data_IF_015983303371
#
_entry.id   IF_015983303371
#
_cell.length_a   1.000
_cell.length_b   1.000
_cell.length_c   1.000
_cell.angle_alpha   90.00
_cell.angle_beta   90.00
_cell.angle_gamma   90.00
#
_symmetry.space_group_name_H-M   'P 1'
#
loop_
_entity.id
_entity.type
_entity.pdbx_description
1 polymer ?
#
# COMPACT_ATOMS: atom_id res chain seq x y z
N UNK A 1 -75.74 -3.52 -56.69
CA UNK A 1 -75.29 -2.12 -56.16
C UNK A 1 -74.24 -1.91 -57.88
N UNK A 2 -75.09 -1.10 -58.75
CA UNK A 2 -74.22 -0.62 -59.52
C UNK A 2 -73.51 1.15 -58.82
N UNK A 3 -72.69 1.61 -59.53
CA UNK A 3 -72.39 2.05 -60.93
C UNK A 3 -71.50 1.61 -61.82
N UNK A 4 -71.53 1.58 -63.04
CA UNK A 4 -71.85 1.93 -64.29
C UNK A 4 -70.63 1.81 -65.02
N UNK A 5 -70.20 1.09 -66.23
CA UNK A 5 -68.84 0.95 -67.32
C UNK A 5 -69.24 2.46 -68.30
N UNK A 6 -68.98 2.74 -69.62
CA UNK A 6 -67.91 1.37 -69.81
C UNK A 6 -66.67 1.61 -70.96
N UNK A 7 -66.02 0.51 -71.44
CA UNK A 7 -64.77 0.76 -72.45
C UNK A 7 -65.61 1.87 -74.13
N UNK A 8 -64.28 2.12 -74.76
CA UNK A 8 -63.33 1.53 -75.35
C UNK A 8 -61.99 2.52 -75.99
N UNK A 9 -61.27 2.03 -76.32
CA UNK A 9 -60.57 2.32 -77.51
C UNK A 9 -59.25 3.34 -77.95
N UNK A 10 -58.11 3.29 -78.15
CA UNK A 10 -56.78 3.74 -78.90
C UNK A 10 -56.34 4.90 -78.14
N UNK A 11 -55.09 4.77 -78.31
CA UNK A 11 -53.73 4.63 -79.48
C UNK A 11 -52.45 4.67 -79.25
N UNK A 12 -51.63 4.10 -79.80
CA UNK A 12 -50.22 3.53 -79.60
C UNK A 12 -49.49 4.88 -80.17
N UNK A 13 -48.39 5.30 -79.66
CA UNK A 13 -47.33 6.38 -80.15
C UNK A 13 -46.80 7.48 -79.20
N UNK A 14 -46.47 6.49 -77.89
CA UNK A 14 -45.96 8.08 -77.12
C UNK A 14 -44.38 7.27 -75.98
N UNK A 15 -43.96 5.78 -76.25
CA UNK A 15 -43.05 5.35 -75.55
C UNK A 15 -41.40 5.03 -76.16
N UNK A 16 -41.23 5.40 -78.02
CA UNK A 16 -40.48 5.19 -78.39
C UNK A 16 -39.11 6.32 -78.59
N UNK A 17 -39.51 7.50 -78.08
CA UNK A 17 -39.03 8.49 -78.10
C UNK A 17 -37.99 8.69 -76.89
N UNK A 18 -38.00 8.05 -75.93
CA UNK A 18 -37.44 8.21 -74.43
C UNK A 18 -35.92 7.03 -73.97
N UNK A 19 -36.57 5.87 -74.91
CA UNK A 19 -35.14 4.83 -75.22
C UNK A 19 -34.23 5.35 -76.01
N UNK A 20 -34.47 6.13 -76.99
CA UNK A 20 -32.95 6.67 -77.69
C UNK A 20 -32.11 7.30 -77.26
N UNK A 21 -32.09 8.19 -76.58
CA UNK A 21 -30.72 9.03 -75.29
C UNK A 21 -29.90 8.37 -74.86
N UNK A 22 -30.23 6.68 -74.18
CA UNK A 22 -29.01 6.29 -73.36
C UNK A 22 -28.26 5.79 -74.48
N UNK A 23 -28.45 5.11 -75.42
CA UNK A 23 -27.51 4.04 -76.42
C UNK A 23 -26.40 5.41 -77.33
N UNK A 24 -26.00 6.15 -76.93
CA UNK A 24 -25.34 7.24 -77.64
C UNK A 24 -23.90 7.62 -76.70
N UNK A 25 -24.11 7.09 -75.37
CA UNK A 25 -22.45 6.75 -74.99
C UNK A 25 -22.05 5.36 -75.66
N UNK A 26 -20.51 6.38 -76.62
CA UNK A 26 -19.99 4.83 -76.80
C UNK A 26 -19.57 3.96 -75.90
N UNK A 27 -19.39 2.41 -76.03
CA UNK A 27 -18.73 1.66 -75.20
C UNK A 27 -17.55 2.50 -74.98
N UNK A 28 -17.10 2.80 -73.78
CA UNK A 28 -15.96 2.80 -72.82
C UNK A 28 -14.92 1.62 -73.68
N UNK A 29 -14.22 1.96 -74.54
CA UNK A 29 -13.03 1.07 -74.89
C UNK A 29 -12.45 0.49 -73.23
N UNK A 30 -12.40 -0.27 -72.66
CA UNK A 30 -11.82 -1.13 -71.72
C UNK A 30 -10.45 -0.65 -72.22
N UNK A 31 -10.03 0.13 -71.72
CA UNK A 31 -8.32 0.40 -71.78
C UNK A 31 -7.68 -0.79 -71.31
N UNK A 32 -6.91 -1.51 -72.37
CA UNK A 32 -6.15 -2.47 -72.03
C UNK A 32 -4.84 -2.02 -70.65
N UNK A 33 -5.21 -2.17 -69.43
CA UNK A 33 -4.15 -1.52 -68.36
C UNK A 33 -3.15 -2.92 -68.24
N UNK A 34 -1.97 -2.31 -68.94
CA UNK A 34 -1.09 -2.59 -69.46
C UNK A 34 0.03 -1.92 -68.06
N UNK A 35 0.80 -2.85 -67.21
CA UNK A 35 1.28 -2.72 -65.83
C UNK A 35 2.56 -3.15 -66.19
N UNK A 36 3.64 -1.90 -65.50
CA UNK A 36 5.08 -2.66 -65.14
C UNK A 36 5.18 -3.33 -64.48
N UNK A 37 6.41 -4.44 -63.94
CA UNK A 37 6.17 -4.89 -63.13
C UNK A 37 7.48 -5.37 -63.01
N UNK A 38 7.79 -5.40 -61.54
CA UNK A 38 9.37 -5.06 -61.06
C UNK A 38 10.05 -6.57 -60.29
N UNK A 39 10.78 -7.26 -61.02
CA UNK A 39 11.15 -8.58 -60.74
C UNK A 39 12.43 -8.92 -59.69
N UNK A 40 12.93 -9.22 -58.88
CA UNK A 40 11.85 -9.37 -57.93
C UNK A 40 10.92 -8.60 -57.24
N UNK A 41 9.78 -9.06 -57.05
CA UNK A 41 8.89 -8.27 -56.06
C UNK A 41 9.18 -8.44 -54.60
N UNK A 42 9.84 -6.98 -53.76
CA UNK A 42 9.81 -6.99 -52.49
C UNK A 42 10.56 -7.98 -51.74
N UNK A 43 11.97 -7.98 -52.61
CA UNK A 43 13.20 -8.79 -51.89
C UNK A 43 13.75 -8.75 -50.78
N UNK A 44 14.16 -9.83 -50.29
CA UNK A 44 14.95 -9.80 -48.69
C UNK A 44 16.19 -10.33 -48.67
N UNK A 45 17.27 -9.66 -48.82
CA UNK A 45 18.52 -10.01 -49.07
C UNK A 45 19.72 -9.69 -48.09
N UNK A 46 20.71 -10.34 -47.73
CA UNK A 46 21.83 -10.41 -46.96
C UNK A 46 22.11 -8.90 -46.99
N UNK A 47 22.79 -7.95 -46.36
CA UNK A 47 23.46 -6.77 -46.34
C UNK A 47 25.01 -7.29 -47.29
N UNK A 48 25.23 -6.32 -47.91
CA UNK A 48 26.43 -6.25 -49.10
C UNK A 48 25.98 -7.17 -50.50
N UNK A 49 24.99 -7.95 -50.36
CA UNK A 49 25.01 -9.33 -51.89
C UNK A 49 24.55 -8.04 -52.40
N UNK A 50 24.22 -8.77 -53.81
CA UNK A 50 23.94 -7.69 -55.14
C UNK A 50 22.65 -8.27 -55.76
N UNK A 51 21.78 -7.66 -56.26
CA UNK A 51 20.74 -8.27 -56.76
C UNK A 51 20.16 -7.69 -58.21
N UNK A 52 19.73 -8.98 -59.03
CA UNK A 52 19.32 -8.68 -60.23
C UNK A 52 18.20 -7.87 -60.27
N UNK A 53 17.36 -6.91 -60.74
CA UNK A 53 16.56 -6.69 -60.49
C UNK A 53 16.32 -6.14 -62.81
N UNK A 54 14.82 -6.48 -62.93
CA UNK A 54 13.81 -6.52 -63.86
C UNK A 54 13.21 -5.59 -64.28
N UNK A 55 12.69 -5.13 -64.83
CA UNK A 55 11.44 -4.51 -64.99
C UNK A 55 11.28 -4.74 -66.56
N UNK A 56 9.78 -4.99 -66.26
CA UNK A 56 8.91 -6.16 -67.64
C UNK A 56 7.87 -5.07 -67.56
N UNK A 57 7.24 -4.48 -69.11
CA UNK A 57 6.24 -4.23 -69.24
C UNK A 57 5.05 -4.87 -70.35
N UNK A 58 4.35 -4.81 -70.15
CA UNK A 58 3.83 -6.28 -71.11
C UNK A 58 2.68 -5.17 -72.54
N UNK A 59 3.74 -4.38 -72.72
CA UNK A 59 2.71 -3.69 -74.14
C UNK A 59 4.09 -3.70 -74.94
N UNK A 60 2.76 -3.58 -76.11
CA UNK A 60 3.57 -3.45 -77.42
C UNK A 60 4.47 -2.56 -77.85
N UNK A 61 4.27 -1.72 -77.60
CA UNK A 61 5.43 -0.38 -78.23
C UNK A 61 5.69 0.04 -76.58
N UNK A 62 6.71 -0.92 -75.87
CA UNK A 62 6.85 -0.25 -74.90
C UNK A 62 8.65 0.39 -74.73
N UNK A 63 8.64 1.61 -74.68
CA UNK A 63 10.30 2.23 -74.61
C UNK A 63 10.41 2.74 -73.55
N UNK A 64 11.61 2.99 -73.41
CA UNK A 64 12.49 3.93 -72.62
C UNK A 64 12.55 3.23 -71.04
N UNK A 65 12.63 1.92 -71.23
CA UNK A 65 12.53 1.27 -69.75
C UNK A 65 13.78 1.55 -68.46
N UNK A 66 14.03 1.94 -67.41
CA UNK A 66 14.65 2.56 -66.85
C UNK A 66 14.18 2.19 -65.36
N UNK A 67 15.47 1.88 -64.69
CA UNK A 67 15.18 1.67 -63.29
C UNK A 67 16.10 3.33 -62.42
N UNK A 68 15.32 3.88 -61.25
CA UNK A 68 15.59 4.62 -60.18
C UNK A 68 15.56 4.19 -58.99
N UNK A 69 16.57 4.04 -58.40
CA UNK A 69 17.59 3.92 -57.70
C UNK A 69 18.67 4.87 -57.08
N UNK A 70 18.64 4.81 -55.47
CA UNK A 70 20.17 5.60 -54.93
C UNK A 70 21.18 4.29 -54.97
N UNK A 71 21.15 2.98 -55.08
CA UNK A 71 22.08 1.89 -55.34
C UNK A 71 22.90 2.01 -56.58
N UNK A 72 24.22 1.55 -56.70
CA UNK A 72 24.97 1.30 -57.41
C UNK A 72 24.62 0.21 -58.36
N UNK A 73 24.17 0.56 -60.13
CA UNK A 73 23.08 0.28 -60.79
C UNK A 73 24.19 -0.06 -62.01
N UNK A 74 24.35 -1.33 -62.69
CA UNK A 74 24.88 -1.42 -63.84
C UNK A 74 23.80 -2.33 -64.79
N UNK A 75 23.61 -1.80 -66.34
CA UNK A 75 22.82 -2.54 -67.23
C UNK A 75 23.24 -4.07 -67.58
N UNK A 76 22.29 -4.70 -66.75
CA UNK A 76 22.59 -6.52 -67.51
C UNK A 76 22.65 -6.66 -68.77
N UNK A 77 21.45 -6.09 -69.42
CA UNK A 77 20.90 -5.96 -70.18
C UNK A 77 19.21 -5.39 -70.45
N UNK A 78 19.04 -5.38 -72.01
CA UNK A 78 17.53 -4.97 -72.54
C UNK A 78 17.49 -5.69 -73.99
N UNK A 79 15.65 -6.00 -73.51
CA UNK A 79 14.87 -6.37 -74.98
C UNK A 79 14.04 -5.27 -75.19
N UNK A 80 12.88 -5.79 -75.73
CA UNK A 80 11.90 -5.89 -76.24
C UNK A 80 10.38 -5.57 -74.99
N UNK A 81 10.02 -4.92 -74.15
CA UNK A 81 9.08 -4.85 -73.10
C UNK A 81 10.35 -4.90 -71.85
N UNK A 82 11.63 -4.80 -72.15
CA UNK A 82 11.83 -5.41 -70.63
C UNK A 82 13.44 -4.90 -71.04
N UNK A 83 14.23 -4.30 -69.30
CA UNK A 83 15.23 -4.12 -68.92
C UNK A 83 15.66 -4.63 -67.96
N UNK A 84 17.02 -5.04 -67.44
CA UNK A 84 17.45 -5.44 -66.63
C UNK A 84 19.02 -4.65 -65.46
N UNK A 85 19.22 -4.87 -64.29
CA UNK A 85 19.84 -3.88 -63.80
C UNK A 85 20.69 -5.15 -62.93
N UNK A 86 22.08 -5.32 -62.68
CA UNK A 86 22.51 -5.72 -61.59
C UNK A 86 22.80 -4.11 -60.52
N UNK A 87 22.21 -4.52 -59.50
CA UNK A 87 22.36 -3.51 -57.77
C UNK A 87 23.80 -4.31 -57.24
N UNK A 88 24.68 -3.62 -56.85
CA UNK A 88 25.86 -3.94 -56.60
C UNK A 88 26.30 -3.15 -54.90
N UNK A 89 26.18 -4.37 -54.02
CA UNK A 89 26.62 -3.89 -52.41
C UNK A 89 25.48 -3.08 -51.70
N UNK A 90 24.07 -3.84 -51.58
CA UNK A 90 23.34 -3.51 -51.19
C UNK A 90 23.06 -3.68 -49.66
N UNK A 91 23.34 -2.38 -49.03
CA UNK A 91 23.24 -2.04 -47.55
C UNK A 91 22.31 -1.49 -46.52
N UNK A 92 21.07 -1.56 -47.14
CA UNK A 92 19.90 -0.71 -46.54
C UNK A 92 18.89 -0.91 -47.60
N UNK A 93 17.64 -0.85 -46.81
CA UNK A 93 16.36 -0.88 -47.03
C UNK A 93 15.96 0.16 -48.26
N UNK A 94 16.08 -0.11 -49.38
CA UNK A 94 15.56 0.76 -50.82
C UNK A 94 14.16 1.06 -51.16
N UNK A 95 13.66 1.67 -51.64
CA UNK A 95 12.39 1.51 -52.86
C UNK A 95 13.55 1.44 -54.28
N UNK A 96 12.74 0.40 -55.18
CA UNK A 96 13.10 0.41 -56.67
C UNK A 96 12.15 0.91 -57.24
N UNK A 97 12.29 2.29 -58.49
CA UNK A 97 11.00 2.83 -59.03
C UNK A 97 11.34 2.29 -60.36
N UNK A 98 11.00 1.35 -61.03
CA UNK A 98 10.99 1.49 -62.65
C UNK A 98 9.99 1.92 -63.51
N UNK A 99 10.42 3.31 -64.20
CA UNK A 99 9.98 3.32 -65.07
C UNK A 99 10.00 3.30 -66.67
N UNK A 100 8.90 3.29 -67.27
CA UNK A 100 8.89 3.27 -68.54
C UNK A 100 7.61 4.04 -69.57
N UNK A 101 7.33 4.30 -70.67
CA UNK A 101 6.70 4.47 -71.66
C UNK A 101 5.83 2.99 -72.36
N UNK A 102 4.52 3.68 -72.71
CA UNK A 102 4.06 2.63 -73.04
C UNK A 102 2.50 3.58 -74.04
N UNK A 103 2.44 3.63 -75.51
CA UNK A 103 1.63 4.06 -76.40
C UNK A 103 1.93 5.72 -75.87
N UNK A 104 2.95 6.30 -75.13
CA UNK A 104 3.24 7.91 -74.65
C UNK A 104 2.65 8.14 -73.41
N UNK A 105 2.20 7.12 -72.75
CA UNK A 105 1.80 7.14 -70.91
C UNK A 105 2.95 6.85 -70.61
N UNK A 106 3.57 7.57 -69.58
CA UNK A 106 4.37 6.86 -68.53
C UNK A 106 4.16 6.06 -67.65
N UNK A 107 4.20 4.97 -67.64
CA UNK A 107 4.02 3.86 -66.73
C UNK A 107 5.34 3.20 -65.28
N UNK A 108 4.71 3.17 -64.38
CA UNK A 108 5.77 2.85 -63.22
C UNK A 108 5.77 1.97 -62.40
N UNK A 109 6.32 1.23 -61.69
CA UNK A 109 6.29 0.28 -61.01
C UNK A 109 7.19 0.07 -59.75
N UNK A 110 6.99 -0.54 -58.61
CA UNK A 110 7.63 -0.15 -57.36
C UNK A 110 8.13 -1.57 -56.64
N UNK A 111 8.62 -1.93 -55.98
CA UNK A 111 9.90 -3.26 -55.27
C UNK A 111 10.34 -2.32 -54.09
N UNK A 112 10.00 -2.77 -52.79
CA UNK A 112 11.06 -2.60 -51.60
C UNK A 112 11.90 -3.86 -51.10
N UNK A 113 13.47 -3.34 -51.89
CA UNK A 113 14.41 -4.10 -51.24
C UNK A 113 14.17 -4.16 -49.40
N UNK A 114 14.34 -4.97 -48.71
CA UNK A 114 14.71 -5.51 -47.23
C UNK A 114 15.93 -6.24 -47.00
N UNK A 115 16.45 -5.30 -46.25
CA UNK A 115 18.15 -5.87 -46.00
C UNK A 115 18.00 -6.38 -44.94
N UNK A 116 18.73 -7.75 -44.21
CA UNK A 116 18.86 -8.53 -43.22
C UNK A 116 19.92 -8.35 -42.75
N UNK A 117 20.24 -8.71 -41.56
CA UNK A 117 21.72 -9.04 -40.63
C UNK A 117 21.12 -9.36 -39.68
N UNK A 118 22.07 -10.08 -39.13
CA UNK A 118 22.16 -11.06 -38.08
C UNK A 118 22.93 -9.94 -36.93
N UNK A 119 22.31 -10.01 -35.95
CA UNK A 119 23.04 -9.73 -34.34
C UNK A 119 24.44 -9.99 -34.52
N UNK A 120 25.36 -8.82 -34.56
CA UNK A 120 26.90 -9.35 -34.35
C UNK A 120 27.10 -9.51 -32.91
N UNK A 121 26.52 -8.91 -31.70
CA UNK A 121 27.17 -9.21 -30.23
C UNK A 121 25.62 -9.38 -29.45
N UNK A 122 25.32 -10.76 -28.84
CA UNK A 122 24.79 -10.88 -28.19
C UNK A 122 24.91 -11.26 -26.93
N UNK A 123 24.89 -10.39 -25.78
CA UNK A 123 25.47 -10.27 -24.48
C UNK A 123 24.43 -10.17 -23.11
N UNK A 124 24.74 -11.13 -22.29
CA UNK A 124 24.13 -11.26 -20.64
C UNK A 124 25.16 -9.60 -20.04
N UNK A 125 24.58 -8.82 -19.78
CA UNK A 125 25.15 -8.29 -18.86
C UNK A 125 25.53 -8.88 -17.63
N UNK A 126 26.80 -8.37 -17.05
CA UNK A 126 27.08 -9.07 -15.89
C UNK A 126 25.76 -9.13 -14.47
N UNK A 127 25.64 -10.19 -14.01
CA UNK A 127 24.88 -10.89 -12.81
C UNK A 127 25.52 -10.00 -11.73
N UNK A 128 24.68 -9.68 -10.39
CA UNK A 128 25.33 -9.18 -9.22
C UNK A 128 25.98 -10.80 -8.51
N UNK A 129 27.59 -10.41 -7.70
CA UNK A 129 28.11 -11.19 -7.21
C UNK A 129 27.49 -12.16 -6.42
N UNK A 130 26.59 -11.39 -5.60
CA UNK A 130 25.92 -12.64 -4.80
C UNK A 130 23.85 -11.91 -4.51
N UNK A 131 23.19 -12.44 -5.00
CA UNK A 131 21.86 -12.14 -4.59
C UNK A 131 21.04 -12.73 -3.82
N UNK A 132 20.34 -11.87 -2.61
CA UNK A 132 19.55 -12.28 -1.92
C UNK A 132 18.14 -13.05 -2.60
N UNK A 133 17.69 -14.13 -1.38
CA UNK A 133 16.65 -14.93 -2.06
C UNK A 133 15.70 -14.16 -1.53
N UNK A 134 14.35 -14.04 -2.29
CA UNK A 134 13.60 -13.33 -2.38
C UNK A 134 13.28 -12.03 -2.43
N UNK A 135 14.92 -11.65 -2.90
CA UNK A 135 14.86 -10.21 -3.43
C UNK A 135 14.45 -10.30 -5.16
N UNK A 136 14.42 -8.48 -5.74
CA UNK A 136 14.17 -8.66 -7.31
C UNK A 136 15.29 -9.00 -8.01
N UNK A 137 15.92 -10.03 -8.59
CA UNK A 137 17.30 -10.03 -9.80
C UNK A 137 16.92 -9.13 -10.95
N UNK A 138 17.66 -8.19 -11.35
CA UNK A 138 17.68 -7.80 -12.98
C UNK A 138 18.32 -8.33 -14.05
N UNK A 139 18.01 -9.06 -14.81
CA UNK A 139 18.53 -9.83 -15.70
C UNK A 139 18.14 -8.86 -17.38
N UNK A 140 19.30 -8.15 -17.71
CA UNK A 140 19.50 -7.41 -18.89
C UNK A 140 20.52 -8.04 -19.80
N UNK A 141 20.03 -7.78 -20.78
CA UNK A 141 20.46 -8.89 -22.13
C UNK A 141 20.85 -7.24 -23.30
N UNK A 142 22.07 -7.13 -23.78
CA UNK A 142 22.48 -6.47 -24.58
C UNK A 142 23.01 -6.93 -25.87
N UNK A 143 22.00 -6.47 -26.93
CA UNK A 143 21.53 -6.96 -28.58
C UNK A 143 22.57 -5.41 -29.56
N UNK A 144 23.76 -6.01 -29.98
CA UNK A 144 24.27 -5.40 -31.26
C UNK A 144 23.79 -5.88 -32.76
N UNK A 145 23.48 -4.76 -33.35
CA UNK A 145 22.99 -5.04 -34.96
C UNK A 145 22.00 -5.67 -34.78
N UNK A 146 21.16 -6.28 -35.87
CA UNK A 146 20.34 -7.28 -35.93
C UNK A 146 18.98 -6.12 -36.85
N UNK A 147 19.49 -7.32 -38.36
CA UNK A 147 17.81 -6.12 -38.95
C UNK A 147 17.10 -7.19 -39.62
N UNK A 148 15.65 -6.93 -40.28
CA UNK A 148 15.14 -5.84 -39.72
C UNK A 148 14.76 -6.20 -38.61
N UNK A 149 14.59 -4.64 -37.54
CA UNK A 149 14.35 -4.50 -35.87
C UNK A 149 12.78 -5.30 -35.69
N UNK A 150 12.15 -4.73 -36.47
CA UNK A 150 10.59 -5.57 -36.15
C UNK A 150 10.30 -6.88 -36.24
N UNK A 151 11.51 -7.57 -36.68
CA UNK A 151 11.35 -8.87 -36.48
C UNK A 151 12.35 -9.82 -35.50
N UNK A 152 12.84 -9.14 -35.25
CA UNK A 152 14.07 -9.13 -33.97
C UNK A 152 13.68 -9.75 -32.83
N UNK A 153 13.58 -10.68 -31.80
CA UNK A 153 12.76 -11.25 -30.30
C UNK A 153 14.20 -11.10 -29.71
N UNK A 154 13.86 -10.97 -28.68
CA UNK A 154 14.51 -11.34 -27.58
C UNK A 154 14.35 -11.84 -26.47
N UNK A 155 14.58 -13.43 -26.35
CA UNK A 155 13.97 -14.16 -25.32
C UNK A 155 15.42 -13.90 -23.74
N UNK A 156 14.70 -13.62 -22.85
CA UNK A 156 15.88 -14.05 -21.55
C UNK A 156 15.40 -15.52 -21.10
N UNK A 157 16.60 -16.17 -20.61
CA UNK A 157 16.16 -17.53 -20.39
C UNK A 157 16.88 -17.45 -19.06
N UNK A 158 16.56 -18.69 -17.93
CA UNK A 158 16.85 -19.67 -17.27
C UNK A 158 16.63 -20.97 -17.32
N UNK A 159 18.47 -21.19 -17.54
CA UNK A 159 18.25 -22.69 -17.86
C UNK A 159 17.94 -22.78 -19.11
N UNK A 160 16.84 -23.68 -19.66
CA UNK A 160 15.77 -23.90 -20.67
C UNK A 160 14.66 -23.08 -20.89
N UNK A 161 14.13 -22.66 -19.29
CA UNK A 161 13.04 -21.93 -19.21
C UNK A 161 13.10 -20.52 -19.77
N UNK A 162 11.98 -20.17 -20.63
CA UNK A 162 11.98 -18.58 -20.59
C UNK A 162 11.28 -17.65 -19.38
N UNK A 163 11.93 -16.78 -18.84
CA UNK A 163 11.72 -15.81 -18.35
C UNK A 163 10.76 -15.13 -18.80
N UNK A 164 11.08 -14.08 -20.45
CA UNK A 164 10.42 -13.38 -20.83
C UNK A 164 10.49 -13.01 -22.41
N UNK A 165 10.14 -12.58 -22.86
CA UNK A 165 9.91 -12.11 -24.50
C UNK A 165 9.86 -10.55 -24.87
N UNK A 166 10.53 -10.07 -25.40
CA UNK A 166 10.51 -9.12 -25.88
C UNK A 166 10.76 -8.59 -27.36
N UNK A 167 10.33 -7.55 -27.95
CA UNK A 167 10.99 -6.99 -29.08
C UNK A 167 12.53 -6.46 -29.53
N UNK A 168 13.27 -6.48 -29.81
CA UNK A 168 14.63 -5.32 -29.80
C UNK A 168 13.91 -4.32 -29.93
N UNK A 169 14.79 -3.32 -28.50
CA UNK A 169 14.60 -1.70 -29.38
C UNK A 169 15.13 -1.06 -30.39
N UNK A 170 15.06 0.12 -30.60
CA UNK A 170 15.89 0.45 -32.00
C UNK A 170 17.17 1.19 -31.38
N UNK A 171 17.81 1.16 -30.30
CA UNK A 171 18.75 1.28 -29.68
C UNK A 171 20.16 0.47 -29.68
N UNK A 172 21.19 0.92 -29.94
CA UNK A 172 22.32 0.40 -29.87
C UNK A 172 23.48 0.38 -29.15
N UNK A 173 23.38 -0.41 -28.29
CA UNK A 173 22.78 -1.53 -27.90
C UNK A 173 21.38 -1.69 -28.02
N UNK A 174 20.22 -2.46 -28.61
CA UNK A 174 19.37 -2.52 -28.10
C UNK A 174 19.51 -3.62 -26.01
N UNK A 175 18.28 -3.05 -25.78
CA UNK A 175 18.75 -3.66 -24.35
C UNK A 175 17.15 -3.91 -23.73
N UNK A 176 17.13 -5.45 -23.52
CA UNK A 176 16.01 -5.77 -22.99
C UNK A 176 16.09 -6.53 -20.98
N UNK A 177 15.44 -6.14 -20.45
CA UNK A 177 15.67 -6.56 -18.66
C UNK A 177 14.43 -7.37 -18.54
N UNK A 178 14.50 -8.22 -17.44
CA UNK A 178 13.73 -8.64 -16.95
C UNK A 178 13.82 -9.13 -15.53
N UNK A 179 12.92 -8.44 -14.77
CA UNK A 179 12.94 -8.76 -13.09
C UNK A 179 12.51 -9.83 -13.04
N UNK A 180 13.11 -10.61 -12.16
CA UNK A 180 12.67 -11.97 -11.41
C UNK A 180 12.94 -11.97 -9.80
N UNK A 181 12.00 -12.95 -9.46
CA UNK A 181 12.64 -13.07 -7.50
C UNK A 181 13.49 -14.18 -7.79
N UNK A 182 13.94 -13.72 -7.34
CA UNK A 182 15.55 -14.43 -6.77
C UNK A 182 14.99 -15.81 -5.73
N UNK A 183 15.38 -16.98 -6.01
CA UNK A 183 14.94 -18.26 -5.14
C UNK A 183 16.42 -18.83 -5.01
N UNK A 184 15.91 -19.59 -3.90
CA UNK A 184 16.97 -20.86 -3.44
C UNK A 184 17.01 -21.49 -4.56
N UNK A 185 16.35 -22.60 -5.33
CA UNK A 185 16.56 -23.14 -6.65
C UNK A 185 17.31 -22.73 -7.56
N UNK A 186 17.74 -21.38 -7.62
CA UNK A 186 18.14 -20.30 -8.55
C UNK A 186 19.92 -20.34 -8.42
N UNK A 187 20.35 -20.49 -6.90
CA UNK A 187 21.68 -20.91 -6.45
C UNK A 187 22.26 -21.50 -7.84
N UNK A 188 23.41 -21.41 -8.73
CA UNK A 188 23.82 -22.00 -9.43
C UNK A 188 23.89 -22.63 -10.89
N UNK A 189 22.28 -21.63 -10.82
CA UNK A 189 21.47 -21.40 -12.16
C UNK A 189 22.25 -20.78 -13.41
N UNK A 190 21.69 -21.37 -14.72
CA UNK A 190 22.40 -20.27 -15.92
C UNK A 190 21.30 -19.51 -15.89
N UNK A 191 22.22 -18.26 -16.35
CA UNK A 191 21.34 -17.43 -17.25
C UNK A 191 21.60 -17.27 -18.19
N UNK A 192 20.68 -16.90 -19.42
CA UNK A 192 20.94 -16.55 -20.67
C UNK A 192 20.09 -15.76 -21.48
N UNK A 193 20.56 -15.42 -22.60
CA UNK A 193 19.19 -14.08 -23.33
C UNK A 193 19.78 -15.01 -25.03
N UNK A 194 19.02 -15.44 -25.46
CA UNK A 194 18.96 -15.47 -26.81
C UNK A 194 18.11 -14.57 -28.25
N UNK A 195 18.39 -14.42 -28.96
CA UNK A 195 17.84 -13.69 -29.93
C UNK A 195 16.82 -14.54 -30.92
N UNK A 196 15.57 -14.18 -31.55
CA UNK A 196 15.03 -14.93 -32.79
C UNK A 196 14.84 -13.88 -33.69
N UNK A 197 15.54 -13.78 -34.91
CA UNK A 197 14.96 -13.12 -36.18
C UNK A 197 14.16 -13.87 -37.36
N UNK A 198 13.06 -13.50 -37.36
CA UNK A 198 12.39 -14.17 -38.05
C UNK A 198 11.86 -13.68 -39.34
N UNK A 199 12.16 -14.64 -40.25
CA UNK A 199 12.35 -14.37 -41.57
C UNK A 199 11.37 -15.53 -42.37
N UNK A 200 10.78 -15.77 -41.67
CA UNK A 200 9.63 -16.81 -42.26
C UNK A 200 8.61 -16.23 -43.11
N UNK A 201 8.24 -15.32 -42.73
CA UNK A 201 7.15 -14.53 -43.67
C UNK A 201 7.61 -14.27 -44.82
N UNK A 202 8.98 -14.31 -45.55
CA UNK A 202 9.90 -13.14 -46.16
C UNK A 202 10.29 -14.78 -47.24
N UNK A 203 9.96 -15.89 -46.36
CA UNK A 203 10.10 -17.49 -47.33
C UNK A 203 11.72 -17.60 -47.16
N UNK A 204 12.70 -16.92 -45.99
CA UNK A 204 13.42 -17.33 -45.27
C UNK A 204 13.59 -18.26 -44.24
N UNK A 205 14.52 -17.97 -42.67
CA UNK A 205 13.87 -19.26 -41.98
C UNK A 205 13.56 -18.32 -40.52
N UNK A 206 14.02 -19.20 -39.35
CA UNK A 206 14.44 -18.46 -38.03
C UNK A 206 15.69 -18.37 -38.04
N UNK A 207 16.14 -17.33 -37.53
CA UNK A 207 17.81 -17.30 -37.28
C UNK A 207 17.94 -17.02 -35.79
N UNK A 208 18.33 -17.79 -35.06
CA UNK A 208 19.05 -17.53 -33.57
C UNK A 208 20.26 -17.75 -33.44
N UNK A 209 20.60 -17.09 -32.44
CA UNK A 209 21.97 -16.82 -31.39
C UNK A 209 21.22 -16.46 -30.40
N UNK A 210 22.51 -17.04 -29.32
CA UNK A 210 22.37 -17.13 -27.52
C UNK A 210 23.80 -17.05 -27.22
N UNK A 211 23.45 -15.69 -25.86
CA UNK A 211 24.61 -15.16 -25.40
C UNK A 211 25.61 -15.99 -24.84
N UNK A 212 26.50 -16.05 -24.05
CA UNK A 212 27.35 -17.27 -22.97
C UNK A 212 26.53 -16.83 -21.74
N UNK A 213 25.85 -18.42 -21.25
CA UNK A 213 25.23 -18.23 -19.51
C UNK A 213 26.40 -17.86 -18.91
N UNK A 214 25.72 -16.91 -17.79
CA UNK A 214 26.30 -16.56 -16.93
C UNK A 214 25.23 -16.92 -15.29
N UNK A 215 26.30 -17.92 -14.27
CA UNK A 215 25.69 -18.66 -13.15
C UNK A 215 25.33 -17.27 -11.94
N UNK A 216 24.61 -17.77 -11.63
CA UNK A 216 23.83 -16.44 -10.44
C UNK A 216 24.11 -17.23 -9.01
N UNK A 217 24.62 -16.43 -8.24
CA UNK A 217 24.98 -17.20 -7.38
C UNK A 217 23.68 -16.34 -6.02
N UNK A 218 23.17 -17.17 -4.74
CA UNK A 218 22.32 -16.59 -4.34
C UNK A 218 22.81 -17.17 -2.99
N UNK A 219 22.00 -15.99 -2.16
CA UNK A 219 22.34 -16.58 -0.59
C UNK A 219 21.51 -15.83 0.52
N UNK A 220 20.86 -16.81 1.13
CA UNK A 220 19.73 -16.28 2.52
C UNK A 220 19.47 -17.45 3.29
N UNK A 221 18.85 -16.70 4.42
CA UNK A 221 18.24 -17.89 5.60
C UNK A 221 17.45 -17.11 5.83
N UNK A 222 16.61 -18.79 6.84
CA UNK A 222 15.10 -18.53 6.89
C UNK A 222 14.63 -17.57 8.17
N UNK A 223 16.16 -17.23 8.59
CA UNK A 223 15.74 -16.46 10.22
C UNK A 223 16.17 -17.06 11.89
N UNK A 224 16.16 -16.29 12.58
CA UNK A 224 16.92 -16.88 13.61
C UNK A 224 16.16 -18.16 14.25
N UNK A 225 16.43 -18.92 15.10
CA UNK A 225 15.40 -20.01 15.47
C UNK A 225 15.76 -19.24 17.60
N UNK A 226 14.62 -19.01 17.89
CA UNK A 226 13.92 -17.97 18.95
C UNK A 226 13.19 -19.40 19.98
N UNK A 227 13.96 -19.78 20.52
CA UNK A 227 12.95 -21.47 21.67
C UNK A 227 12.86 -20.31 23.28
N UNK A 228 11.94 -20.61 24.08
CA UNK A 228 11.74 -20.23 25.09
C UNK A 228 11.65 -21.62 25.72
N UNK A 229 12.38 -22.15 26.84
CA UNK A 229 12.20 -23.82 26.90
C UNK A 229 11.16 -23.61 28.30
N UNK A 230 10.79 -22.61 28.75
CA UNK A 230 9.51 -22.23 29.92
C UNK A 230 8.05 -21.18 29.37
N UNK A 231 7.85 -21.46 28.28
CA UNK A 231 7.03 -20.40 27.55
C UNK A 231 5.65 -19.96 28.61
N UNK A 232 5.38 -21.40 29.46
CA UNK A 232 4.30 -20.66 30.65
C UNK A 232 5.39 -21.05 32.30
N UNK A 233 6.28 -19.51 32.28
CA UNK A 233 6.64 -20.02 33.77
C UNK A 233 5.29 -19.66 35.26
N UNK A 234 6.34 -20.51 35.87
CA UNK A 234 5.42 -20.06 37.31
C UNK A 234 6.34 -18.89 38.14
N UNK A 235 5.97 -17.92 38.77
CA UNK A 235 6.82 -16.44 39.45
C UNK A 235 7.79 -17.36 40.60
N UNK A 236 8.91 -16.80 39.94
CA UNK A 236 10.32 -17.22 40.47
C UNK A 236 11.56 -18.62 39.68
N UNK A 237 10.67 -19.06 38.77
CA UNK A 237 11.33 -20.01 37.96
C UNK A 237 12.22 -19.22 37.10
N UNK A 238 13.22 -20.08 37.01
CA UNK A 238 14.30 -19.46 35.81
C UNK A 238 13.94 -19.65 34.51
N UNK A 239 13.70 -18.53 33.83
CA UNK A 239 13.75 -19.08 32.01
C UNK A 239 14.31 -18.67 31.23
N UNK A 240 15.12 -19.41 30.67
CA UNK A 240 15.82 -19.26 29.76
C UNK A 240 15.70 -19.15 28.07
N UNK A 241 16.05 -18.07 27.70
CA UNK A 241 15.98 -17.73 26.10
C UNK A 241 16.59 -18.01 25.49
N UNK A 242 16.90 -18.56 24.13
CA UNK A 242 17.89 -18.73 23.45
C UNK A 242 17.34 -18.60 22.03
N UNK A 243 18.59 -17.49 21.43
CA UNK A 243 18.96 -17.36 20.30
C UNK A 243 19.57 -17.73 19.51
N UNK A 244 19.41 -18.95 18.20
CA UNK A 244 20.34 -19.11 17.59
C UNK A 244 19.99 -19.17 16.21
N UNK A 245 21.16 -19.10 14.99
CA UNK A 245 20.88 -19.18 13.71
C UNK A 245 21.93 -20.13 12.84
N UNK A 246 21.75 -20.19 11.12
CA UNK A 246 22.86 -20.80 10.34
C UNK A 246 24.01 -20.65 11.01
N UNK A 247 25.06 -20.88 10.20
CA UNK A 247 26.62 -20.57 10.43
C UNK A 247 26.74 -19.06 9.22
N UNK A 248 27.97 -18.56 9.74
CA UNK A 248 28.23 -17.06 9.68
C UNK A 248 27.36 -16.32 10.09
N UNK A 249 26.06 -16.31 10.93
CA UNK A 249 24.73 -15.59 10.75
C UNK A 249 24.71 -14.84 12.49
N UNK A 250 25.51 -13.24 12.50
CA UNK A 250 25.47 -12.63 13.62
C UNK A 250 24.02 -12.51 14.28
N UNK A 251 23.90 -13.33 15.61
CA UNK A 251 21.92 -13.10 16.16
C UNK A 251 22.60 -11.91 17.69
N UNK A 252 21.25 -11.12 17.67
CA UNK A 252 21.50 -10.25 18.69
C UNK A 252 20.13 -10.25 19.52
N UNK A 253 20.29 -10.67 21.04
CA UNK A 253 18.96 -11.11 21.76
C UNK A 253 18.70 -9.87 22.49
N UNK A 254 17.20 -9.50 22.90
CA UNK A 254 17.14 -8.28 23.08
C UNK A 254 18.74 -6.85 23.34
N UNK A 255 18.37 -6.65 22.18
CA UNK A 255 20.14 -6.23 22.17
C UNK A 255 21.67 -6.58 22.42
N UNK A 256 21.59 -7.54 23.17
CA UNK A 256 23.08 -8.04 23.40
C UNK A 256 23.50 -9.27 22.08
N UNK A 257 24.27 -8.91 21.68
CA UNK A 257 24.88 -9.70 20.51
C UNK A 257 25.34 -10.87 21.14
N UNK A 258 25.48 -12.09 20.41
CA UNK A 258 26.14 -13.31 20.12
C UNK A 258 28.17 -12.89 20.22
N UNK A 259 28.41 -13.79 21.08
CA UNK A 259 29.73 -13.78 21.10
C UNK A 259 30.83 -13.89 19.73
N UNK A 260 30.22 -14.55 18.90
CA UNK A 260 30.49 -14.57 17.24
C UNK A 260 29.47 -14.94 16.28
N UNK A 261 29.52 -14.54 15.01
CA UNK A 261 28.83 -15.51 14.22
C UNK A 261 28.41 -16.82 14.48
N UNK A 262 27.59 -17.13 14.04
CA UNK A 262 26.96 -18.47 13.92
C UNK A 262 27.12 -19.51 15.61
N UNK A 263 27.21 -18.47 16.58
CA UNK A 263 27.24 -18.64 17.99
C UNK A 263 25.94 -18.45 18.28
N UNK A 264 24.69 -18.57 19.77
CA UNK A 264 23.77 -19.06 20.02
C UNK A 264 23.73 -17.50 20.96
N UNK A 265 23.06 -16.44 21.29
CA UNK A 265 23.25 -15.64 22.23
C UNK A 265 21.92 -16.29 23.32
N UNK A 266 22.06 -16.47 24.89
CA UNK A 266 21.50 -17.17 25.64
C UNK A 266 20.84 -15.47 26.86
N UNK A 267 19.99 -15.95 27.25
CA UNK A 267 19.50 -15.15 28.29
C UNK A 267 18.61 -15.89 28.81
N UNK A 268 19.17 -15.67 30.72
CA UNK A 268 18.49 -16.19 31.97
C UNK A 268 17.87 -15.10 32.52
N UNK A 269 16.76 -15.47 33.31
CA UNK A 269 16.13 -14.05 33.69
C UNK A 269 15.18 -15.08 34.98
N UNK A 270 14.98 -14.44 36.45
CA UNK A 270 14.06 -15.39 37.34
C UNK A 270 12.42 -14.38 36.67
N UNK A 271 11.59 -15.30 36.22
CA UNK A 271 10.60 -14.95 36.41
C UNK A 271 9.67 -14.27 37.24
N UNK A 272 8.84 -12.60 37.06
CA UNK A 272 8.47 -12.00 37.71
C UNK A 272 6.77 -11.75 36.88
N UNK A 273 5.95 -11.40 38.28
CA UNK A 273 4.43 -11.17 37.91
C UNK A 273 4.71 -10.10 36.49
N UNK A 274 5.81 -8.78 36.40
CA UNK A 274 6.02 -8.58 35.68
C UNK A 274 5.83 -8.72 34.58
N UNK A 275 6.79 -9.48 34.28
CA UNK A 275 7.20 -10.27 33.07
C UNK A 275 6.23 -11.14 32.22
N UNK A 276 4.83 -10.93 32.98
CA UNK A 276 4.06 -11.75 32.30
C UNK A 276 3.11 -10.54 30.33
N UNK A 277 3.57 -11.54 29.98
CA UNK A 277 3.41 -11.19 28.11
C UNK A 277 4.36 -10.28 27.99
N UNK A 278 6.23 -10.39 28.48
CA UNK A 278 7.16 -9.85 27.76
C UNK A 278 7.57 -10.32 27.20
N UNK A 279 7.52 -9.83 25.78
CA UNK A 279 7.79 -10.07 24.31
C UNK A 279 10.04 -9.76 24.39
N UNK A 280 10.44 -10.84 23.76
CA UNK A 280 11.70 -11.11 23.95
C UNK A 280 11.77 -11.09 22.25
N UNK A 281 13.00 -10.66 21.39
CA UNK A 281 13.17 -10.35 20.31
C UNK A 281 14.13 -10.80 20.08
N UNK A 282 14.64 -11.75 18.96
CA UNK A 282 15.94 -11.98 18.22
C UNK A 282 16.04 -11.53 16.60
N UNK A 283 16.70 -10.66 16.84
CA UNK A 283 17.19 -10.04 14.91
C UNK A 283 18.74 -10.66 14.94
N UNK A 284 18.39 -11.37 13.52
CA UNK A 284 19.68 -11.74 12.89
C UNK A 284 20.18 -11.16 11.63
N UNK A 285 21.49 -11.20 11.32
CA UNK A 285 22.06 -10.51 10.39
C UNK A 285 23.07 -11.36 9.78
N UNK A 286 22.92 -11.96 8.33
CA UNK A 286 23.98 -12.36 7.21
C UNK A 286 24.20 -11.64 6.58
N UNK A 287 25.90 -11.18 6.55
CA UNK A 287 26.31 -10.46 5.48
C UNK A 287 27.00 -11.32 4.81
N UNK A 288 27.15 -11.00 3.52
CA UNK A 288 27.71 -11.67 2.20
C UNK A 288 28.15 -10.46 0.95
N UNK A 289 29.72 -10.50 1.10
CA UNK A 289 30.21 -9.68 0.10
C UNK A 289 29.49 -7.96 0.10
N UNK A 290 29.70 -7.60 1.52
CA UNK A 290 29.07 -6.14 1.92
C UNK A 290 27.66 -5.89 1.51
N UNK A 291 26.51 -7.14 1.14
CA UNK A 291 25.27 -7.00 1.13
C UNK A 291 24.65 -7.99 2.60
N UNK A 292 23.88 -7.08 3.15
CA UNK A 292 23.26 -7.61 4.04
C UNK A 292 21.97 -8.01 4.64
N UNK A 293 21.42 -8.93 5.07
CA UNK A 293 20.43 -9.56 5.35
C UNK A 293 19.65 -10.04 6.61
N UNK A 294 18.73 -9.05 6.57
CA UNK A 294 18.39 -8.88 8.36
C UNK A 294 16.66 -9.62 8.21
N UNK A 295 16.70 -10.68 9.31
CA UNK A 295 15.79 -11.19 10.03
C UNK A 295 15.57 -11.37 11.32
N UNK A 296 14.43 -10.83 11.52
CA UNK A 296 13.73 -11.20 12.99
C UNK A 296 12.76 -12.27 13.52
N UNK A 297 12.81 -12.31 14.67
CA UNK A 297 11.42 -13.54 15.40
C UNK A 297 11.69 -12.61 16.81
N UNK A 298 10.15 -13.12 17.78
CA UNK A 298 9.65 -12.66 18.84
C UNK A 298 9.22 -13.60 19.23
N UNK A 299 9.41 -14.11 20.23
CA UNK A 299 8.31 -14.93 21.57
C UNK A 299 8.08 -14.25 22.38
N UNK A 300 6.78 -14.51 23.27
CA UNK A 300 6.18 -13.51 24.14
C UNK A 300 6.22 -14.98 25.74
N UNK A 301 6.64 -14.64 26.66
CA UNK A 301 6.80 -15.05 28.04
C UNK A 301 5.21 -14.85 28.50
N UNK A 302 4.44 -16.01 29.19
CA UNK A 302 3.85 -15.77 30.17
C UNK A 302 4.03 -16.32 31.00
N UNK A 303 3.79 -15.51 32.33
CA UNK A 303 4.09 -15.58 33.94
C UNK A 303 3.20 -16.18 34.52
N UNK A 304 2.74 -17.11 35.13
CA UNK A 304 1.69 -17.22 36.27
C UNK A 304 1.81 -17.14 37.42
N UNK A 305 1.13 -15.83 37.95
CA UNK A 305 1.73 -15.65 39.34
C UNK A 305 0.51 -15.81 40.25
N UNK A 306 0.22 -15.77 41.74
CA UNK A 306 -1.07 -15.98 42.92
C UNK A 306 -1.83 -14.35 42.39
N UNK A 307 -3.03 -14.49 42.79
CA UNK A 307 -3.77 -13.56 42.77
C UNK A 307 -3.01 -12.20 43.96
N UNK A 308 -3.57 -10.95 44.07
CA UNK A 308 -3.60 -9.75 44.42
C UNK A 308 -4.09 -8.77 44.52
N UNK A 309 -4.93 -8.90 45.79
CA UNK A 309 -6.18 -7.49 45.35
C UNK A 309 -5.44 -6.13 45.71
N UNK A 310 -5.49 -5.16 44.41
CA UNK A 310 -5.16 -3.73 44.53
C UNK A 310 -5.62 -3.11 45.88
N UNK A 311 -4.86 -2.66 46.65
CA UNK A 311 -5.12 -1.71 47.50
C UNK A 311 -5.65 -0.39 47.13
N UNK A 312 -4.78 0.14 46.41
CA UNK A 312 -4.89 1.38 45.85
C UNK A 312 -6.72 1.39 45.37
N UNK A 313 -7.17 0.61 44.77
CA UNK A 313 -8.36 0.41 44.08
C UNK A 313 -9.38 -0.55 45.01
N UNK A 314 -9.20 -0.81 46.21
CA UNK A 314 -10.53 -1.54 46.98
C UNK A 314 -9.97 -0.86 48.22
N UNK A 315 -10.55 -0.27 48.56
CA UNK A 315 -10.39 0.66 50.18
C UNK A 315 -11.21 -0.12 51.22
N UNK A 316 -10.30 -0.34 52.51
CA UNK A 316 -10.19 -0.99 53.43
C UNK A 316 -11.28 -0.59 54.56
N UNK A 317 -11.99 1.08 54.23
CA UNK A 317 -12.98 1.76 54.90
C UNK A 317 -13.97 2.37 54.34
N UNK A 318 -15.10 2.17 54.35
CA UNK A 318 -16.11 2.73 53.38
C UNK A 318 -17.27 3.38 54.44
N UNK A 319 -17.66 4.18 54.06
CA UNK A 319 -18.93 5.12 55.04
C UNK A 319 -19.78 5.45 53.89
N UNK A 320 -21.36 4.94 53.64
CA UNK A 320 -22.45 5.19 52.91
C UNK A 320 -23.62 5.68 53.86
N UNK A 321 -24.37 6.41 52.57
CA UNK A 321 -25.73 6.86 53.77
C UNK A 321 -26.84 5.36 52.98
N UNK A 322 -27.52 5.42 54.22
CA UNK A 322 -28.80 4.40 53.64
C UNK A 322 -29.28 5.09 52.61
N UNK A 323 -29.86 4.11 51.61
CA UNK A 323 -30.79 4.21 50.34
C UNK A 323 -29.80 5.10 49.18
N UNK A 324 -28.57 5.31 49.51
CA UNK A 324 -27.56 5.62 48.39
C UNK A 324 -27.81 4.45 47.30
N UNK A 325 -27.21 4.86 45.70
CA UNK A 325 -26.44 4.11 45.15
C UNK A 325 -25.10 4.17 44.98
N UNK A 326 -24.12 3.25 45.51
CA UNK A 326 -22.83 3.23 45.49
C UNK A 326 -22.45 2.15 44.71
N UNK A 327 -21.16 2.15 44.63
CA UNK A 327 -19.99 1.03 43.77
C UNK A 327 -19.22 0.68 44.88
N UNK A 328 -18.79 -0.39 44.66
CA UNK A 328 -17.61 -1.16 45.81
C UNK A 328 -16.51 -1.37 44.58
N UNK A 329 -16.06 -0.31 44.50
CA UNK A 329 -14.88 -0.30 43.56
C UNK A 329 -13.65 -1.19 44.22
N UNK A 330 -13.12 -2.71 43.56
CA UNK A 330 -12.04 -3.75 44.19
C UNK A 330 -11.57 -4.56 42.82
N UNK A 331 -10.06 -4.16 42.67
CA UNK A 331 -9.91 -5.05 41.88
C UNK A 331 -8.64 -6.00 42.31
N UNK A 332 -8.57 -7.10 41.81
CA UNK A 332 -7.25 -7.92 42.03
C UNK A 332 -6.71 -7.94 40.36
N UNK A 333 -5.43 -8.21 40.60
CA UNK A 333 -4.52 -8.75 39.82
C UNK A 333 -4.01 -10.33 40.05
N UNK A 334 -3.58 -10.92 38.97
CA UNK A 334 -3.79 -12.35 39.01
C UNK A 334 -3.23 -13.06 37.57
N UNK A 335 -2.73 -14.01 37.13
CA UNK A 335 -2.97 -14.84 35.72
C UNK A 335 -2.31 -16.43 36.52
N UNK A 336 -3.71 -17.29 36.04
CA UNK A 336 -4.85 -16.84 35.45
C UNK A 336 -5.87 -15.23 36.00
N UNK A 337 -6.46 -15.19 35.69
CA UNK A 337 -7.27 -13.95 36.47
C UNK A 337 -7.96 -14.10 37.24
N UNK A 338 -8.31 -13.49 38.28
CA UNK A 338 -8.44 -14.64 39.72
C UNK A 338 -10.13 -13.91 39.75
N UNK A 339 -10.84 -14.55 40.26
CA UNK A 339 -12.81 -14.56 40.31
C UNK A 339 -12.38 -13.79 41.74
N UNK A 340 -13.09 -12.38 41.87
CA UNK A 340 -13.37 -12.08 43.28
C UNK A 340 -14.79 -11.82 43.79
N UNK A 341 -14.42 -12.16 45.13
CA UNK A 341 -16.02 -12.44 45.66
C UNK A 341 -16.04 -11.03 47.21
N UNK A 342 -16.72 -10.26 47.76
CA UNK A 342 -16.49 -9.93 48.69
C UNK A 342 -17.55 -10.47 49.72
N UNK A 343 -17.51 -11.29 50.84
CA UNK A 343 -18.18 -11.58 51.76
C UNK A 343 -18.53 -11.34 52.74
N UNK A 344 -19.68 -10.69 53.42
CA UNK A 344 -20.51 -10.07 54.65
C UNK A 344 -19.84 -10.88 56.05
N UNK A 345 -19.04 -10.79 56.92
CA UNK A 345 -18.70 -11.76 57.67
C UNK A 345 -20.28 -12.24 59.06
N UNK A 346 -20.45 -13.71 58.87
CA UNK A 346 -21.85 -14.03 59.81
C UNK A 346 -22.59 -14.18 58.75
N UNK A 347 -23.68 -13.23 57.74
CA UNK A 347 -24.52 -13.08 57.17
C UNK A 347 -23.98 -13.92 55.42
N UNK A 348 -23.04 -14.05 55.08
CA UNK A 348 -22.31 -14.50 53.89
C UNK A 348 -23.24 -13.63 52.78
N UNK A 349 -23.33 -12.70 52.79
CA UNK A 349 -23.71 -12.18 51.96
C UNK A 349 -23.25 -11.60 51.11
N UNK A 350 -23.42 -11.73 49.41
CA UNK A 350 -22.71 -11.55 48.76
C UNK A 350 -22.58 -10.25 47.46
N UNK A 351 -21.64 -9.17 48.30
CA UNK A 351 -21.66 -8.06 47.94
C UNK A 351 -21.57 -7.64 46.31
N UNK A 352 -21.94 -6.61 45.73
CA UNK A 352 -21.72 -6.87 43.93
C UNK A 352 -20.34 -5.94 44.19
N UNK A 353 -19.44 -6.40 43.56
CA UNK A 353 -18.38 -5.90 43.32
C UNK A 353 -18.12 -5.17 41.91
N UNK A 354 -17.18 -3.65 41.59
CA UNK A 354 -17.72 -3.36 40.21
C UNK A 354 -18.99 -3.14 39.63
N UNK A 355 -20.10 -3.13 40.33
CA UNK A 355 -21.61 -2.88 39.51
C UNK A 355 -22.08 -2.03 40.97
N UNK A 356 -23.05 -1.09 40.52
CA UNK A 356 -23.61 0.04 41.67
C UNK A 356 -25.12 -0.61 41.99
N UNK A 357 -24.94 -0.29 42.91
CA UNK A 357 -26.46 -1.04 43.95
C UNK A 357 -26.72 -0.76 45.10
N UNK A 358 -28.23 -0.37 45.79
CA UNK A 358 -28.86 0.23 46.63
C UNK A 358 -28.38 -0.38 47.90
N UNK A 359 -27.47 0.65 48.30
CA UNK A 359 -27.11 0.72 50.07
C UNK A 359 -28.62 0.20 50.99
N UNK A 360 -28.24 -0.36 52.32
CA UNK A 360 -28.77 -0.77 52.72
C UNK A 360 -28.37 -0.62 54.37
N UNK A 361 -29.16 -0.13 55.52
CA UNK A 361 -28.00 -0.45 56.93
C UNK A 361 -27.99 -1.59 57.19
N UNK A 362 -28.68 -2.69 56.77
CA UNK A 362 -27.98 -4.00 57.23
C UNK A 362 -27.08 -4.17 55.84
N UNK A 363 -26.29 -3.93 55.36
CA UNK A 363 -25.34 -3.96 54.66
C UNK A 363 -23.38 -3.42 55.62
N UNK A 364 -23.73 -2.97 56.77
CA UNK A 364 -23.17 -2.39 58.16
C UNK A 364 -22.49 -3.79 58.09
N UNK A 365 -21.07 -3.41 58.34
CA UNK A 365 -20.20 -4.68 58.55
C UNK A 365 -18.69 -4.91 58.33
N UNK A 366 -18.18 -5.95 58.44
CA UNK A 366 -16.73 -6.48 58.18
C UNK A 366 -17.15 -7.30 57.05
N UNK A 367 -16.62 -7.49 55.60
CA UNK A 367 -16.51 -8.43 55.04
C UNK A 367 -14.97 -8.51 53.98
N UNK A 368 -15.20 -9.75 53.73
CA UNK A 368 -14.19 -10.57 52.98
C UNK A 368 -13.99 -10.56 51.91
N UNK A 369 -12.84 -9.81 51.20
CA UNK A 369 -12.89 -9.61 49.92
C UNK A 369 -11.78 -11.01 49.88
N UNK A 370 -11.90 -11.95 48.72
CA UNK A 370 -11.35 -12.67 48.63
C UNK A 370 -11.23 -12.86 46.69
N UNK A 371 -9.87 -13.34 46.41
CA UNK A 371 -9.40 -12.74 45.44
C UNK A 371 -8.67 -14.50 44.95
N UNK A 372 -9.13 -15.10 44.01
CA UNK A 372 -9.27 -16.76 44.31
C UNK A 372 -8.92 -17.09 42.91
N UNK A 373 -7.64 -17.99 42.68
CA UNK A 373 -7.50 -18.84 41.29
C UNK A 373 -6.60 -19.93 41.65
N UNK A 374 -6.52 -20.66 40.51
CA UNK A 374 -5.67 -22.00 40.46
C UNK A 374 -3.84 -21.68 40.69
N UNK A 375 -3.63 -20.54 41.10
CA UNK A 375 -2.50 -19.75 41.73
C UNK A 375 -2.55 -19.49 43.31
N UNK A 376 -3.65 -19.60 43.76
CA UNK A 376 -4.11 -19.37 44.90
C UNK A 376 -4.89 -18.33 45.55
N UNK A 377 -4.90 -17.65 46.89
CA UNK A 377 -5.54 -17.09 47.02
C UNK A 377 -5.35 -15.74 47.88
N UNK A 378 -6.16 -14.91 47.89
CA UNK A 378 -5.58 -13.61 48.58
C UNK A 378 -6.65 -12.97 49.20
N UNK A 379 -6.78 -12.34 50.74
CA UNK A 379 -7.79 -11.65 50.87
C UNK A 379 -7.50 -10.63 52.30
N UNK A 380 -8.64 -9.59 51.66
CA UNK A 380 -8.97 -8.20 52.08
C UNK A 380 -9.60 -7.70 52.93
N UNK A 381 -9.53 -7.67 54.29
CA UNK A 381 -10.94 -7.13 54.95
C UNK A 381 -10.84 -5.60 54.73
N UNK A 382 -12.42 -5.32 54.58
CA UNK A 382 -13.25 -4.44 54.23
C UNK A 382 -14.09 -3.73 55.43
N UNK A 383 -14.02 -2.71 55.88
CA UNK A 383 -15.12 -2.20 56.88
C UNK A 383 -15.99 -1.45 56.33
N UNK A 384 -17.32 -1.68 56.11
CA UNK A 384 -18.26 -0.66 56.01
C UNK A 384 -19.18 -0.10 56.80
N UNK A 385 -19.27 1.20 56.84
CA UNK A 385 -19.98 1.59 57.85
C UNK A 385 -21.54 2.88 57.09
N UNK A 386 -22.54 2.18 57.65
CA UNK A 386 -23.95 2.79 56.73
C UNK A 386 -24.82 3.24 57.71
N UNK A 387 -24.46 5.11 57.39
CA UNK A 387 -24.75 5.84 58.02
C UNK A 387 -26.80 5.86 57.85
N UNK A 388 -27.30 5.92 59.08
CA UNK A 388 -29.00 6.10 58.61
C UNK A 388 -29.19 7.89 58.91
N UNK A 389 -30.60 7.96 58.46
CA UNK A 389 -30.58 9.57 58.96
C UNK A 389 -30.91 9.21 59.98
N UNK A 390 -30.48 10.33 61.01
CA UNK A 390 -30.81 10.73 62.52
C UNK A 390 -31.82 11.21 62.64
N UNK A 391 -33.05 10.93 62.94
CA UNK A 391 -33.92 11.33 62.72
C UNK A 391 -34.45 12.83 64.15
N UNK A 392 -33.35 12.22 64.61
CA UNK A 392 -33.61 12.57 66.44
C UNK A 392 -32.60 14.22 66.13
N UNK A 393 -31.31 14.17 65.53
CA UNK A 393 -30.73 15.10 65.67
C UNK A 393 -31.59 16.86 64.25
N UNK A 394 -32.62 15.81 63.71
CA UNK A 394 -33.02 17.03 62.67
C UNK A 394 -34.69 17.49 63.30
N UNK A 395 -34.96 16.27 64.37
CA UNK A 395 -36.16 17.23 64.82
C UNK A 395 -35.78 18.17 66.35
N UNK A 396 -34.05 18.08 66.67
CA UNK A 396 -33.60 18.88 67.75
C UNK A 396 -32.97 20.06 66.64
N UNK A 397 -32.56 19.69 65.45
CA UNK A 397 -32.28 20.88 64.79
C UNK A 397 -33.58 22.14 64.60
N UNK A 398 -34.52 21.22 64.28
CA UNK A 398 -36.03 22.22 64.44
C UNK A 398 -36.38 22.25 64.90
N UNK A 399 -36.41 22.05 66.38
CA UNK A 399 -36.87 22.12 67.24
C UNK A 399 -36.40 23.73 67.92
N UNK A 400 -34.47 23.60 67.93
CA UNK A 400 -33.74 24.51 68.06
C UNK A 400 -33.99 26.13 67.39
N UNK A 401 -34.25 25.71 65.80
CA UNK A 401 -34.85 27.07 65.13
C UNK A 401 -36.29 27.28 65.13
N UNK A 402 -36.72 26.81 65.84
CA UNK A 402 -38.47 27.21 66.15
C UNK A 402 -38.48 27.47 67.31
N UNK A 403 -37.55 27.62 68.44
CA UNK A 403 -37.27 28.54 69.84
C UNK A 403 -36.57 29.51 69.56
N UNK A 404 -35.42 29.45 68.67
CA UNK A 404 -34.60 30.14 68.54
C UNK A 404 -35.60 31.34 67.57
N UNK A 405 -36.47 31.00 67.01
CA UNK A 405 -37.48 32.34 65.84
C UNK A 405 -38.64 32.44 66.81
N UNK A 406 -38.75 31.81 68.31
CA UNK A 406 -39.62 32.54 69.32
C UNK A 406 -39.11 33.34 70.24
N UNK A 407 -37.58 32.99 70.19
CA UNK A 407 -37.42 33.87 71.44
C UNK A 407 -36.92 35.75 70.64
N UNK A 408 -36.20 35.55 69.18
CA UNK A 408 -35.89 36.53 68.03
C UNK A 408 -36.98 37.74 67.65
N UNK A 409 -38.49 37.01 67.48
CA UNK A 409 -39.28 37.62 66.91
C UNK A 409 -40.00 38.53 67.96
N UNK A 410 -39.85 37.75 69.22
CA UNK A 410 -40.43 39.15 70.07
C UNK A 410 -39.31 39.83 70.99
N UNK A 411 -37.56 39.45 70.77
CA UNK A 411 -36.78 40.45 71.04
C UNK A 411 -36.94 41.85 69.89
N UNK A 412 -37.25 41.26 68.87
CA UNK A 412 -37.26 42.04 67.72
C UNK A 412 -38.23 43.22 67.77
N UNK A 413 -39.39 42.62 68.08
CA UNK A 413 -40.70 43.11 68.85
C UNK A 413 -40.39 44.15 69.75
N UNK A 414 -39.55 43.88 70.92
CA UNK A 414 -38.94 44.61 71.65
C UNK A 414 -38.31 45.74 71.74
N UNK A 415 -37.51 45.62 70.91
CA UNK A 415 -36.64 46.33 70.37
C UNK A 415 -37.42 47.37 69.25
N UNK A 416 -38.42 47.28 68.43
CA UNK A 416 -38.43 48.07 67.53
C UNK A 416 -39.39 49.17 68.34
N UNK A 417 -40.40 48.10 69.58
CA UNK A 417 -41.48 48.81 70.24
C UNK A 417 -40.66 49.99 71.60
N UNK A 418 -39.40 49.25 71.95
CA UNK A 418 -38.70 50.03 73.30
C UNK A 418 -38.01 51.08 72.79
N UNK A 419 -37.61 51.24 71.61
CA UNK A 419 -36.51 52.01 71.00
C UNK A 419 -37.17 53.85 70.80
N UNK A 420 -38.76 53.85 70.84
CA UNK A 420 -39.41 54.94 70.39
C UNK A 420 -40.01 55.22 71.76
N UNK A 421 -39.00 55.16 72.79
CA UNK A 421 -39.38 56.00 74.37
C UNK A 421 -38.22 56.45 75.31
N UNK A 422 -37.64 57.12 75.01
CA UNK A 422 -37.15 58.71 75.96
C UNK A 422 -36.10 59.74 75.11
N UNK A 423 -36.59 60.91 74.84
CA UNK A 423 -36.31 62.09 76.17
C UNK A 423 -34.91 62.58 75.74
N UNK A 424 -35.13 63.81 74.93
CA UNK A 424 -34.22 65.26 74.89
C UNK A 424 -34.09 65.72 76.21
N UNK A 425 -32.70 66.25 76.66
CA UNK A 425 -31.99 67.49 77.50
C UNK A 425 -30.61 67.89 77.28
N UNK A 426 -30.33 69.24 76.90
CA UNK A 426 -29.13 69.87 75.95
C UNK A 426 -28.40 70.32 77.53
N UNK A 427 -27.61 70.33 77.30
CA UNK A 427 -26.04 71.20 78.21
C UNK A 427 -25.80 72.49 77.91
N UNK A 428 -25.75 73.56 78.39
CA UNK A 428 -25.38 74.94 78.03
C UNK A 428 -23.55 74.64 78.09
N UNK A 429 -23.03 75.18 77.10
CA UNK A 429 -21.75 75.79 77.12
C UNK A 429 -21.39 77.68 76.82
N UNK A 430 -21.21 78.45 77.50
CA UNK A 430 -20.60 79.52 77.43
C UNK A 430 -20.18 79.76 76.01
N UNK A 431 -20.02 81.25 75.77
CA UNK A 431 -19.62 82.28 74.54
C UNK A 431 -18.31 82.10 74.11
N UNK A 432 -18.17 82.15 73.58
CA UNK A 432 -16.97 82.69 72.62
C UNK A 432 -17.29 83.73 71.43
N UNK A 433 -17.32 85.14 71.26
CA UNK A 433 -17.37 86.27 70.74
C UNK A 433 -16.97 85.90 68.92
N UNK A 434 -17.55 86.56 68.17
CA UNK A 434 -17.32 87.07 66.82
C UNK A 434 -16.96 86.70 65.76
N UNK A 435 -17.83 86.67 64.75
CA UNK A 435 -18.31 86.61 63.61
C UNK A 435 -16.88 87.47 62.68
N UNK A 436 -16.33 87.11 61.20
CA UNK A 436 -17.75 86.97 60.04
C UNK A 436 -16.76 85.70 59.37
N UNK A 437 -17.27 85.09 58.72
CA UNK A 437 -17.32 84.87 56.81
C UNK A 437 -16.35 84.24 56.08
N UNK A 438 -16.70 83.50 55.47
CA UNK A 438 -16.46 82.45 53.70
C UNK A 438 -15.92 81.27 54.00
N UNK A 439 -15.92 80.36 52.60
CA UNK A 439 -16.82 80.03 51.62
C UNK A 439 -16.76 79.07 50.90
N UNK A 440 -17.59 78.48 51.06
CA UNK A 440 -18.26 77.06 49.54
C UNK A 440 -17.16 76.18 49.14
N UNK A 441 -17.36 75.26 48.87
CA UNK A 441 -17.27 74.16 47.88
C UNK A 441 -16.27 73.19 47.12
N UNK A 442 -16.16 72.08 46.53
CA UNK A 442 -16.54 70.77 47.30
C UNK A 442 -15.59 70.02 46.21
N UNK A 443 -15.57 68.50 46.02
CA UNK A 443 -15.59 67.48 45.55
C UNK A 443 -14.71 66.34 45.50
N UNK A 444 -15.12 65.18 45.04
CA UNK A 444 -14.66 63.89 43.98
C UNK A 444 -13.63 63.37 44.92
N UNK A 445 -13.54 62.04 44.45
CA UNK A 445 -14.32 60.93 43.72
C UNK A 445 -13.11 59.35 43.92
N UNK A 446 -13.36 58.61 43.70
CA UNK A 446 -12.79 57.76 43.04
C UNK A 446 -12.09 56.48 43.37
N UNK A 447 -12.50 55.03 44.00
CA UNK A 447 -12.23 54.11 43.67
C UNK A 447 -11.21 53.39 43.55
N UNK A 448 -11.45 51.92 43.52
CA UNK A 448 -10.37 50.82 42.92
C UNK A 448 -10.15 50.37 44.10
N UNK A 449 -9.63 48.73 44.20
CA UNK A 449 -10.20 47.72 42.91
C UNK A 449 -9.91 46.04 43.40
N UNK A 450 -10.16 44.86 42.62
CA UNK A 450 -9.31 43.92 42.42
C UNK A 450 -9.27 42.96 44.09
N UNK A 451 -9.10 41.64 43.98
CA UNK A 451 -9.47 40.68 42.74
C UNK A 451 -9.81 39.39 43.65
#
# INVERSE_FOLDING_TARGET
MMPSGPLPRACWTSFISLLLVCCLLPPGTQGQEFQLRVEPQNPVVPAGESLLVNCSIDCPSAELISLETSLLKESAGSGLGWAAFHLSNVTGDTQLLCSGFCNGSQMIGFSNITVYRFPERVELAPLPQWQPVGEHLIVRCMVSGGAPRDHLTVVLLREEKELGRQPAGKGEPAEVTVTVPARRDDHGANFSCRTELDLRSQGLGLFQNSSAPRKLRTFGFQGPNLTLREPNATEGTTVTVTCAAGPRVQVTLDGVPAAAPGQPAHLQLNATAKDDRRTFFCNATLEVHGVILHRNRSVQLRVLYGPKIDRAKCPQRLTWKDRTMNILQCQARGNPNPKLQCLQEGSMFKLPVGIPFLVRLNYSGTYYCQAESSRGTDILTVMMDVQGRNPIAITIALGMLTILGLVILPAALLYVFGVKKRHDIYRVRQSSTQLPLASRQPEEAVAVEVS
#
